data_IF_829963859296
#
_entry.id   IF_829963859296
#
_cell.length_a   1.000
_cell.length_b   1.000
_cell.length_c   1.000
_cell.angle_alpha   90.00
_cell.angle_beta   90.00
_cell.angle_gamma   90.00
#
_symmetry.space_group_name_H-M   'P 1'
#
loop_
_entity.id
_entity.type
_entity.pdbx_description
1 polymer ?
#
# COMPACT_ATOMS: atom_id res chain seq x y z
N UNK A 1 -5.84 -8.42 -9.83
CA UNK A 1 -5.81 -8.34 -8.83
C UNK A 1 -6.05 -7.21 -7.46
N UNK A 2 -5.23 -6.09 -7.18
CA UNK A 2 -5.48 -5.08 -6.74
C UNK A 2 -7.17 -4.70 -6.58
N UNK A 3 -7.07 -4.20 -8.18
CA UNK A 3 -8.68 -3.45 -8.52
C UNK A 3 -9.87 -4.48 -8.60
N UNK A 4 -9.89 -5.95 -8.63
CA UNK A 4 -10.97 -6.82 -8.21
C UNK A 4 -10.88 -6.61 -6.50
N UNK A 5 -9.94 -6.02 -5.53
CA UNK A 5 -9.93 -6.19 -4.01
C UNK A 5 -10.62 -5.02 -3.83
N UNK A 6 -10.61 -3.63 -4.97
CA UNK A 6 -11.02 -2.18 -4.62
C UNK A 6 -9.99 -1.75 -3.78
N UNK A 7 -8.66 -2.40 -3.92
CA UNK A 7 -7.69 -1.64 -3.73
C UNK A 7 -6.84 -0.69 -4.47
N UNK A 8 -6.23 0.18 -3.91
CA UNK A 8 -5.42 1.40 -5.14
C UNK A 8 -3.64 1.17 -4.77
N UNK A 9 -3.21 0.70 -6.50
CA UNK A 9 -2.03 0.57 -6.15
C UNK A 9 -0.70 0.94 -5.46
N UNK A 10 -0.98 2.67 -5.32
CA UNK A 10 -0.27 3.60 -5.09
C UNK A 10 -0.33 3.44 -3.07
N UNK A 11 -1.14 2.92 -2.76
CA UNK A 11 -1.40 2.83 -1.40
C UNK A 11 -1.30 1.07 -1.11
N UNK A 12 -1.18 0.45 -1.41
CA UNK A 12 -0.64 -1.06 -0.86
C UNK A 12 0.14 -1.80 -1.32
N UNK A 13 1.33 -2.43 -1.13
CA UNK A 13 2.32 -3.08 -1.66
C UNK A 13 1.90 -4.87 -1.48
N UNK A 14 2.22 -5.15 -2.36
CA UNK A 14 1.68 -6.83 -2.65
C UNK A 14 3.25 -7.61 -2.08
N UNK A 15 2.82 -8.81 -0.92
CA UNK A 15 4.03 -9.13 -0.41
C UNK A 15 4.15 -10.22 -1.14
N UNK A 16 5.28 -11.32 -1.28
CA UNK A 16 5.28 -13.00 -0.90
C UNK A 16 6.51 -13.13 0.09
N UNK A 17 6.08 -13.84 1.37
CA UNK A 17 7.37 -14.28 2.35
C UNK A 17 7.79 -12.61 2.33
N UNK A 18 8.74 -12.40 2.09
CA UNK A 18 10.20 -11.85 2.30
C UNK A 18 9.77 -10.85 1.27
N UNK A 19 9.19 -10.86 -0.02
CA UNK A 19 9.84 -10.01 -1.27
C UNK A 19 8.44 -8.67 -2.22
N UNK A 20 8.61 -7.68 -2.05
CA UNK A 20 8.09 -7.25 -2.46
C UNK A 20 7.81 -7.39 -3.95
N UNK A 21 6.15 -7.38 -4.27
CA UNK A 21 6.23 -8.05 -5.81
C UNK A 21 5.70 -6.66 -6.85
N UNK A 22 6.75 -6.39 -7.83
CA UNK A 22 6.43 -5.52 -8.78
C UNK A 22 5.30 -6.11 -9.93
N UNK A 23 4.76 -5.02 -10.24
CA UNK A 23 3.40 -5.26 -11.39
C UNK A 23 3.36 -6.05 -12.83
N UNK A 24 4.38 -6.51 -12.98
CA UNK A 24 5.22 -7.47 -14.32
C UNK A 24 5.03 -8.54 -13.40
N UNK A 25 5.06 -8.84 -12.24
CA UNK A 25 5.18 -10.48 -11.42
C UNK A 25 3.86 -11.23 -11.84
N UNK A 26 4.48 -12.50 -12.51
CA UNK A 26 3.34 -13.31 -12.68
C UNK A 26 2.69 -14.24 -11.33
N UNK A 27 1.31 -14.26 -11.05
CA UNK A 27 0.90 -14.70 -9.96
C UNK A 27 0.48 -16.09 -10.67
N UNK A 28 0.20 -17.59 -9.70
CA UNK A 28 -0.16 -18.52 -9.44
C UNK A 28 -1.03 -18.71 -8.51
N UNK A 29 -1.82 -19.71 -8.75
CA UNK A 29 -3.47 -20.28 -7.65
C UNK A 29 -2.31 -20.53 -6.44
N UNK A 30 -1.36 -20.67 -6.14
CA UNK A 30 -0.40 -21.68 -4.91
C UNK A 30 0.03 -20.24 -4.19
N UNK A 31 -0.15 -19.43 -5.28
CA UNK A 31 0.89 -17.90 -4.16
C UNK A 31 -0.12 -17.57 -2.95
N UNK A 32 0.65 -17.61 -1.52
CA UNK A 32 0.30 -16.58 -0.85
C UNK A 32 0.73 -15.45 -0.44
N UNK A 33 0.07 -14.44 -0.55
CA UNK A 33 0.10 -13.49 -0.97
C UNK A 33 -0.34 -12.36 0.32
N UNK A 34 0.61 -11.72 0.75
CA UNK A 34 0.04 -10.36 1.74
C UNK A 34 0.05 -9.22 0.84
N UNK A 35 -1.36 -8.32 1.69
CA UNK A 35 -1.14 -6.91 1.06
C UNK A 35 -1.05 -5.77 2.16
N UNK A 36 -0.50 -5.53 2.22
CA UNK A 36 -0.07 -4.22 3.45
C UNK A 36 -0.07 -2.75 2.49
N UNK A 37 -1.03 -2.06 3.53
CA UNK A 37 -1.47 -0.11 3.51
C UNK A 37 0.36 0.20 3.60
N UNK A 38 0.30 1.21 2.57
CA UNK A 38 1.31 1.88 2.73
C UNK A 38 1.13 2.89 3.55
N UNK A 39 1.49 3.68 4.83
CA UNK A 39 1.57 4.66 5.51
C UNK A 39 2.31 5.90 4.68
N UNK A 40 1.53 6.53 3.10
CA UNK A 40 2.58 7.61 2.99
C UNK A 40 2.58 8.94 4.17
N UNK A 41 3.62 9.02 4.74
CA UNK A 41 4.20 9.95 5.78
C UNK A 41 3.85 11.18 5.33
N UNK A 42 2.82 11.68 4.65
CA UNK A 42 2.64 12.90 4.58
C UNK A 42 1.43 13.66 5.31
N UNK A 43 0.88 12.76 6.21
CA UNK A 43 -0.30 13.60 6.52
C UNK A 43 0.53 13.52 8.21
N UNK A 44 1.32 14.98 8.16
CA UNK A 44 1.47 16.10 9.16
C UNK A 44 1.62 17.22 8.91
N UNK A 45 0.28 18.06 9.10
CA UNK A 45 0.60 19.42 8.37
C UNK A 45 -0.56 19.94 7.78
N UNK A 46 -1.62 19.32 8.17
CA UNK A 46 -2.90 19.92 7.20
C UNK A 46 -4.15 20.14 7.84
N UNK A 47 -3.61 20.83 9.07
CA UNK A 47 -4.96 22.33 9.83
C UNK A 47 -5.52 21.64 11.11
N UNK A 48 -5.02 22.30 12.28
CA UNK A 48 -5.54 22.61 13.11
C UNK A 48 -4.68 24.09 13.61
N UNK A 49 -5.82 25.34 13.47
CA UNK A 49 -4.84 26.63 13.62
C UNK A 49 -4.66 27.01 14.98
N UNK A 50 -3.69 26.82 15.63
CA UNK A 50 -3.30 26.76 16.67
C UNK A 50 -2.15 27.94 17.00
N UNK A 51 -2.42 28.95 17.53
CA UNK A 51 -1.66 30.44 17.21
C UNK A 51 -0.15 30.36 17.97
N UNK A 52 0.66 30.21 17.08
CA UNK A 52 2.56 30.51 17.63
C UNK A 52 2.31 32.18 18.23
N UNK A 53 2.20 32.01 19.25
CA UNK A 53 2.88 33.33 20.08
C UNK A 53 3.93 33.41 20.39
#
# INVERSE_FOLDING_TARGET
>A
MLTALGLHRDAHLVVRGEDILTSDTRLTETDELEIVPVISGGAVGGGVAGGWG
#
